data_IF_649511783437
#
_entry.id   IF_649511783437
#
_cell.length_a   1.000
_cell.length_b   1.000
_cell.length_c   1.000
_cell.angle_alpha   90.00
_cell.angle_beta   90.00
_cell.angle_gamma   90.00
#
_symmetry.space_group_name_H-M   'P 1'
#
loop_
_entity.id
_entity.type
_entity.pdbx_description
1 polymer ?
#
# COMPACT_ATOMS: atom_id res chain seq x y z
N UNK A 1 3.36 5.01 -37.51
CA UNK A 1 4.20 4.22 -36.54
C UNK A 1 2.62 3.40 -35.49
N UNK A 2 2.20 2.29 -35.96
CA UNK A 2 0.92 1.54 -35.57
C UNK A 2 0.83 -0.02 -35.58
N UNK A 3 2.50 -0.40 -35.73
CA UNK A 3 2.40 -2.08 -36.18
C UNK A 3 3.06 -2.48 -34.29
N UNK A 4 3.09 -2.21 -33.30
CA UNK A 4 3.20 -3.32 -32.08
C UNK A 4 2.42 -2.41 -31.24
N UNK A 5 1.81 -2.61 -31.58
CA UNK A 5 0.38 -2.24 -30.03
C UNK A 5 0.39 -3.72 -29.61
N UNK A 6 1.03 -4.04 -28.97
CA UNK A 6 1.33 -5.40 -28.00
C UNK A 6 0.13 -5.07 -27.64
N UNK A 7 -1.24 -5.44 -27.66
CA UNK A 7 -2.49 -5.71 -26.74
C UNK A 7 -1.82 -6.86 -26.05
N UNK A 8 -1.27 -6.22 -24.75
CA UNK A 8 -1.51 -7.32 -23.55
C UNK A 8 -2.80 -7.86 -23.88
N UNK A 9 -3.26 -9.44 -23.14
CA UNK A 9 -4.73 -9.45 -23.36
C UNK A 9 -4.90 -8.63 -21.98
N UNK A 10 -6.17 -7.96 -22.31
CA UNK A 10 -6.89 -7.84 -20.38
C UNK A 10 -7.22 -9.04 -19.65
N UNK A 11 -6.41 -10.30 -20.24
CA UNK A 11 -6.60 -11.09 -19.00
C UNK A 11 -5.07 -11.20 -18.17
N UNK A 12 -4.22 -10.66 -19.09
CA UNK A 12 -2.75 -10.54 -18.64
C UNK A 12 -2.63 -9.32 -17.73
N UNK A 13 -3.18 -8.20 -17.85
CA UNK A 13 -3.17 -6.87 -17.22
C UNK A 13 -3.96 -7.23 -15.81
N UNK A 14 -5.28 -7.79 -16.08
CA UNK A 14 -5.62 -8.84 -14.68
C UNK A 14 -5.63 -9.56 -13.74
N UNK A 15 -4.35 -10.40 -14.12
CA UNK A 15 -3.69 -11.27 -13.85
C UNK A 15 -2.67 -10.96 -12.66
N UNK A 16 -2.21 -9.90 -13.71
CA UNK A 16 -0.69 -9.23 -12.76
C UNK A 16 -1.60 -8.34 -11.92
N UNK A 17 -1.92 -7.43 -11.99
CA UNK A 17 -3.21 -6.54 -10.92
C UNK A 17 -3.40 -7.33 -9.65
N UNK A 18 -3.91 -8.80 -10.04
CA UNK A 18 -4.25 -9.71 -9.26
C UNK A 18 -3.37 -9.84 -8.08
N UNK A 19 -2.17 -10.14 -8.66
CA UNK A 19 -1.12 -10.83 -8.13
C UNK A 19 0.05 -9.48 -7.05
N UNK A 20 -0.62 -8.71 -7.31
CA UNK A 20 0.31 -7.34 -7.11
C UNK A 20 -0.90 -6.83 -5.87
N UNK A 21 -2.13 -7.47 -5.74
CA UNK A 21 -3.19 -6.88 -5.13
C UNK A 21 -2.71 -8.15 -4.10
N UNK A 22 -2.52 -9.45 -4.55
CA UNK A 22 -2.14 -10.62 -3.47
C UNK A 22 -1.12 -9.79 -2.38
N UNK A 23 -0.30 -9.44 -3.35
CA UNK A 23 1.54 -9.24 -2.97
C UNK A 23 1.19 -8.01 -1.63
N UNK A 24 0.35 -6.70 -2.07
CA UNK A 24 0.41 -5.57 -1.07
C UNK A 24 -0.58 -6.12 0.00
N UNK A 25 -1.31 -7.19 -0.09
CA UNK A 25 -2.18 -7.68 0.97
C UNK A 25 -1.91 -7.90 1.94
N UNK A 26 -0.55 -9.33 1.52
CA UNK A 26 0.52 -9.37 2.17
C UNK A 26 1.37 -8.52 3.00
N UNK A 27 1.66 -7.27 2.71
CA UNK A 27 2.24 -6.23 3.26
C UNK A 27 1.08 -5.53 4.06
N UNK A 28 0.33 -5.25 4.06
CA UNK A 28 -0.89 -5.14 5.05
C UNK A 28 -0.97 -5.67 6.20
N UNK A 29 -1.00 -7.09 5.94
CA UNK A 29 -1.27 -8.10 7.56
C UNK A 29 -0.22 -7.48 8.09
N UNK A 30 1.02 -7.43 7.73
CA UNK A 30 2.14 -7.49 8.66
C UNK A 30 1.88 -5.87 9.55
N UNK A 31 1.37 -4.50 8.99
CA UNK A 31 1.32 -3.47 10.06
C UNK A 31 -0.27 -4.10 10.78
N UNK A 32 -0.66 -4.37 10.10
CA UNK A 32 -2.44 -4.70 11.08
C UNK A 32 -1.91 -5.77 12.24
N UNK A 33 -1.12 -6.35 11.95
CA UNK A 33 -0.40 -7.26 13.34
C UNK A 33 0.47 -6.44 14.15
N UNK A 34 0.71 -5.11 13.59
CA UNK A 34 1.90 -4.26 14.23
C UNK A 34 3.40 -5.46 14.28
N UNK A 35 3.46 -6.23 13.25
CA UNK A 35 4.94 -6.68 13.74
C UNK A 35 5.86 -6.23 12.59
N UNK A 36 7.20 -6.62 13.25
CA UNK A 36 8.33 -5.82 12.57
C UNK A 36 9.17 -7.26 11.83
N UNK A 37 8.61 -7.25 10.40
CA UNK A 37 9.34 -8.07 10.03
C UNK A 37 10.63 -7.24 9.07
N UNK A 38 11.52 -7.91 8.78
CA UNK A 38 12.88 -7.47 7.92
C UNK A 38 11.70 -8.02 6.10
N UNK A 39 12.09 -7.00 5.43
CA UNK A 39 12.20 -7.05 4.36
C UNK A 39 13.18 -7.58 3.14
N UNK A 40 12.26 -9.25 2.95
CA UNK A 40 13.05 -10.05 2.10
C UNK A 40 13.29 -9.83 0.26
N UNK A 41 14.50 -9.57 -0.42
CA UNK A 41 14.35 -9.51 -1.51
C UNK A 41 14.57 -10.87 -2.19
N UNK A 42 14.28 -10.66 -3.20
CA UNK A 42 14.37 -12.29 -4.37
C UNK A 42 12.69 -12.89 -4.67
N UNK A 43 13.31 -14.13 -5.31
CA UNK A 43 11.77 -14.91 -5.67
C UNK A 43 11.85 -15.79 -3.85
N UNK A 44 10.11 -15.73 -4.56
CA UNK A 44 9.23 -16.58 -3.22
C UNK A 44 9.38 -15.83 -1.60
N UNK A 45 9.88 -14.28 -1.75
CA UNK A 45 9.73 -13.44 -1.10
C UNK A 45 7.95 -13.85 -0.20
N UNK A 46 7.12 -13.72 -0.77
CA UNK A 46 5.70 -13.91 -0.30
C UNK A 46 6.12 -15.36 0.66
N UNK A 47 6.36 -16.21 0.33
CA UNK A 47 6.73 -17.46 1.23
C UNK A 47 7.02 -17.45 2.87
N UNK A 48 8.47 -16.85 2.28
CA UNK A 48 9.48 -16.21 3.41
C UNK A 48 8.57 -14.86 4.38
N UNK A 49 7.67 -13.76 4.02
CA UNK A 49 7.16 -13.52 4.81
C UNK A 49 5.93 -14.22 5.80
N UNK A 50 5.21 -14.91 4.54
CA UNK A 50 3.87 -15.91 5.01
C UNK A 50 4.63 -16.54 6.55
N UNK A 51 5.71 -16.90 6.57
CA UNK A 51 6.30 -18.00 7.59
C UNK A 51 6.45 -17.27 8.35
N UNK A 52 6.98 -16.18 8.44
CA UNK A 52 8.04 -15.14 9.80
C UNK A 52 6.40 -14.69 10.40
N UNK A 53 5.24 -14.32 9.43
CA UNK A 53 4.19 -13.86 9.88
C UNK A 53 3.40 -14.80 11.04
N UNK A 54 3.54 -16.69 10.87
CA UNK A 54 3.27 -17.02 11.69
C UNK A 54 4.28 -17.30 12.81
N UNK A 55 5.40 -17.33 12.61
CA UNK A 55 6.41 -17.42 13.68
C UNK A 55 6.39 -16.33 14.94
N UNK A 56 5.80 -15.38 14.43
CA UNK A 56 6.02 -13.85 15.34
C UNK A 56 4.54 -13.45 15.46
N UNK A 57 3.43 -13.97 15.14
CA UNK A 57 2.01 -14.25 15.63
C UNK A 57 1.95 -13.51 16.95
N UNK A 58 2.36 -14.55 17.83
CA UNK A 58 2.28 -14.29 18.96
C UNK A 58 3.30 -13.09 19.63
N UNK A 59 3.72 -12.54 19.03
CA UNK A 59 4.26 -11.01 19.29
C UNK A 59 3.66 -9.82 18.60
N UNK A 60 2.43 -9.84 17.81
CA UNK A 60 1.56 -9.64 17.45
C UNK A 60 1.38 -8.23 18.49
N UNK A 61 0.81 -6.96 18.39
CA UNK A 61 0.31 -5.56 19.22
C UNK A 61 -1.18 -5.40 19.21
N UNK A 62 -1.68 -6.36 20.08
CA UNK A 62 -3.62 -6.01 20.03
C UNK A 62 -3.76 -4.96 20.05
N UNK A 63 -3.25 -3.56 20.21
CA UNK A 63 -3.42 -2.80 20.24
C UNK A 63 -3.49 -1.86 18.83
N UNK A 64 -2.75 -1.87 18.04
CA UNK A 64 -2.70 -1.95 16.92
C UNK A 64 -3.61 -2.63 16.05
N UNK A 65 -3.70 -3.50 16.26
CA UNK A 65 -5.17 -5.37 15.50
C UNK A 65 -6.16 -4.09 15.87
N UNK A 66 -6.60 -3.79 17.24
CA UNK A 66 -7.92 -3.16 17.62
C UNK A 66 -8.08 -2.12 16.89
N UNK A 67 -7.26 -0.72 16.41
CA UNK A 67 -7.16 -0.11 15.78
C UNK A 67 -7.07 -0.15 14.38
N UNK A 68 -6.74 -0.85 14.21
CA UNK A 68 -6.73 -1.23 12.38
C UNK A 68 -7.79 -1.96 12.18
N UNK A 69 -8.56 -2.95 12.86
CA UNK A 69 -9.91 -3.41 12.71
C UNK A 69 -11.13 -2.24 13.04
N UNK A 70 -11.14 -1.22 13.64
CA UNK A 70 -11.74 -0.16 13.65
C UNK A 70 -11.52 0.58 12.61
N UNK A 71 -10.66 0.80 12.06
CA UNK A 71 -10.29 1.68 10.51
C UNK A 71 -10.74 1.15 9.58
N UNK A 72 -11.03 -0.11 9.16
CA UNK A 72 -11.17 -1.33 8.41
C UNK A 72 -12.73 -1.19 8.79
N UNK A 73 -13.56 -1.27 9.58
CA UNK A 73 -14.76 -1.11 9.93
C UNK A 73 -15.59 0.14 9.77
N UNK A 74 -14.39 0.69 9.53
CA UNK A 74 -15.36 2.50 9.34
C UNK A 74 -15.43 2.77 7.81
N UNK A 75 -14.16 2.30 7.43
CA UNK A 75 -14.00 2.34 5.59
C UNK A 75 -15.02 1.52 5.14
N UNK A 76 -15.29 0.13 5.08
CA UNK A 76 -15.68 -0.35 4.97
C UNK A 76 -17.34 -0.26 5.12
N UNK A 77 -17.56 -0.03 6.33
CA UNK A 77 -19.15 0.48 6.19
C UNK A 77 -19.46 2.16 5.62
N UNK A 78 -18.05 3.07 5.64
CA UNK A 78 -18.55 4.48 4.73
C UNK A 78 -19.16 4.09 2.98
N UNK A 79 -18.24 3.01 2.56
CA UNK A 79 -17.69 2.27 0.93
C UNK A 79 -19.65 1.91 1.10
N UNK A 80 -19.52 1.28 1.63
CA UNK A 80 -21.06 0.22 1.64
C UNK A 80 -22.26 0.86 1.58
N UNK A 81 -22.55 1.68 2.83
CA UNK A 81 -23.82 2.67 3.01
C UNK A 81 -23.78 3.88 2.71
N UNK A 82 -22.45 4.73 3.19
CA UNK A 82 -22.29 5.92 2.99
C UNK A 82 -21.90 6.86 1.38
N UNK A 83 -21.36 5.56 0.98
CA UNK A 83 -20.76 6.03 -0.26
C UNK A 83 -22.26 6.13 -1.18
N UNK A 84 -22.76 4.90 -0.96
CA UNK A 84 -24.11 4.83 -2.77
C UNK A 84 -25.02 5.66 -1.67
N UNK A 85 -25.40 6.01 -0.47
CA UNK A 85 -26.03 6.93 -0.36
C UNK A 85 -25.57 8.59 -0.49
N UNK A 86 -24.69 8.84 -0.55
CA UNK A 86 -24.22 10.40 -0.97
C UNK A 86 -23.86 10.10 -2.41
N UNK A 87 -23.86 9.30 -3.31
CA UNK A 87 -23.90 9.14 -4.82
C UNK A 87 -25.10 9.69 -5.40
N UNK A 88 -25.97 9.15 -4.52
CA UNK A 88 -27.49 9.67 -4.83
C UNK A 88 -27.75 11.07 -4.82
N UNK A 89 -27.26 11.90 -3.90
CA UNK A 89 -27.09 13.24 -3.48
C UNK A 89 -26.21 14.21 -4.66
N UNK A 90 -24.67 13.68 -4.88
CA UNK A 90 -24.10 14.59 -4.67
C UNK A 90 -22.84 13.55 -5.84
N UNK A 91 -22.14 14.38 -7.03
CA UNK A 91 -21.09 13.33 -7.83
C UNK A 91 -19.71 13.38 -7.21
N UNK A 92 -19.41 13.74 -6.61
CA UNK A 92 -18.39 13.79 -5.62
C UNK A 92 -17.85 13.20 -4.62
N UNK A 93 -17.50 11.89 -4.76
CA UNK A 93 -16.61 11.03 -3.73
C UNK A 93 -16.89 11.27 -2.20
N UNK A 94 -17.24 10.84 -0.99
CA UNK A 94 -16.92 11.15 -0.07
C UNK A 94 -15.15 11.25 0.61
N UNK A 95 -14.95 12.29 1.23
CA UNK A 95 -13.65 12.42 1.60
C UNK A 95 -13.29 11.31 3.00
N UNK A 96 -13.64 10.24 3.24
CA UNK A 96 -13.58 9.05 4.30
C UNK A 96 -12.04 9.26 5.02
N UNK A 97 -11.52 9.20 3.98
CA UNK A 97 -10.26 8.58 4.11
C UNK A 97 -9.73 9.56 4.76
N UNK A 98 -9.44 10.38 4.16
CA UNK A 98 -8.72 11.92 4.82
C UNK A 98 -9.31 11.86 6.15
N UNK A 99 -10.57 12.18 6.90
CA UNK A 99 -11.03 12.73 7.88
C UNK A 99 -10.57 11.33 8.94
N UNK A 100 -10.30 9.94 8.36
CA UNK A 100 -9.88 8.95 9.64
C UNK A 100 -8.55 9.35 9.53
N UNK A 101 -7.43 9.05 8.58
CA UNK A 101 -6.45 9.44 8.96
C UNK A 101 -5.87 10.61 9.79
N UNK A 102 -6.93 11.63 9.37
CA UNK A 102 -6.64 12.80 10.31
C UNK A 102 -7.04 13.09 11.66
N UNK A 103 -8.41 12.31 11.89
CA UNK A 103 -8.57 11.85 13.36
C UNK A 103 -7.46 10.84 14.08
N UNK A 104 -7.52 9.84 13.20
CA UNK A 104 -6.28 8.67 13.93
C UNK A 104 -4.77 9.34 14.45
N UNK A 105 -4.47 10.73 13.55
CA UNK A 105 -3.05 10.92 13.88
C UNK A 105 -3.28 12.42 14.82
N UNK A 106 -4.00 12.75 15.24
CA UNK A 106 -4.63 13.48 16.19
C UNK A 106 -4.71 12.62 17.58
N UNK A 107 -5.98 11.22 17.45
CA UNK A 107 -5.45 10.48 18.79
C UNK A 107 -4.12 10.28 19.00
N UNK A 108 -3.22 9.23 17.81
CA UNK A 108 -2.03 9.08 18.22
C UNK A 108 -1.26 10.30 18.76
N UNK A 109 -1.22 11.47 18.61
CA UNK A 109 -0.51 11.87 19.34
C UNK A 109 -0.82 12.00 21.01
N UNK A 110 -2.27 12.52 20.72
CA UNK A 110 -2.93 13.09 21.95
C UNK A 110 -2.56 11.84 23.20
N UNK A 111 -3.36 10.57 23.20
CA UNK A 111 -2.71 9.32 23.08
C UNK A 111 -1.24 8.72 23.36
N UNK A 112 -0.31 9.35 22.91
CA UNK A 112 1.25 8.64 22.56
C UNK A 112 0.98 7.78 22.66
N UNK A 113 0.37 7.25 21.61
CA UNK A 113 0.61 4.96 21.27
C UNK A 113 2.00 4.97 20.37
N UNK A 114 2.93 5.82 20.59
CA UNK A 114 4.12 5.42 20.44
C UNK A 114 5.05 4.97 21.06
N UNK A 115 5.16 5.61 22.45
CA UNK A 115 5.28 5.84 23.97
C UNK A 115 4.99 4.90 24.78
N UNK A 116 3.69 4.20 24.53
CA UNK A 116 2.13 3.96 25.33
C UNK A 116 2.20 2.55 25.00
N UNK A 117 2.35 2.22 23.80
CA UNK A 117 1.98 0.99 23.04
C UNK A 117 3.21 0.22 22.26
N UNK A 118 3.75 1.10 22.28
CA UNK A 118 5.26 0.75 21.01
C UNK A 118 4.76 0.73 19.38
N UNK A 119 3.48 1.74 19.37
CA UNK A 119 2.91 1.32 18.15
C UNK A 119 4.05 2.56 16.71
N UNK A 120 4.25 1.45 15.53
CA UNK A 120 5.05 2.63 14.81
C UNK A 120 4.25 3.73 14.14
N UNK A 121 5.12 4.78 14.34
CA UNK A 121 4.22 6.24 13.96
C UNK A 121 5.20 6.38 12.08
N UNK A 122 4.52 7.18 11.65
CA UNK A 122 5.05 8.11 11.00
C UNK A 122 6.08 9.02 11.36
N UNK A 123 7.32 8.78 10.84
CA UNK A 123 8.30 9.53 11.12
C UNK A 123 8.51 11.22 10.69
N UNK A 124 9.47 11.42 10.77
CA UNK A 124 9.07 12.93 10.35
C UNK A 124 9.33 12.84 8.96
N UNK A 125 8.37 13.87 8.16
CA UNK A 125 8.26 13.89 6.91
C UNK A 125 9.34 15.08 6.63
N UNK A 126 9.97 15.22 5.83
CA UNK A 126 11.13 16.55 5.74
C UNK A 126 10.26 17.40 5.04
N UNK A 127 10.13 18.82 4.83
CA UNK A 127 9.42 19.72 4.71
C UNK A 127 10.35 20.78 3.09
N UNK A 128 9.31 20.82 1.94
CA UNK A 128 10.21 21.41 0.97
C UNK A 128 10.26 20.84 -0.19
N UNK A 129 11.07 20.90 -1.29
CA UNK A 129 11.16 20.02 -2.10
C UNK A 129 12.51 19.43 -2.07
N UNK A 130 13.54 18.44 -2.15
CA UNK A 130 14.24 17.53 -2.36
C UNK A 130 15.14 18.29 -3.22
N UNK A 131 16.78 18.40 -3.04
CA UNK A 131 17.65 19.06 -3.97
C UNK A 131 17.55 18.00 -5.22
N UNK A 132 17.71 18.85 -6.06
CA UNK A 132 17.73 17.46 -7.57
C UNK A 132 18.93 16.96 -7.83
N UNK A 133 18.99 15.46 -7.72
CA UNK A 133 20.67 14.97 -7.88
C UNK A 133 20.54 14.15 -8.92
N UNK A 134 21.18 13.92 -9.58
CA UNK A 134 21.72 13.47 -11.01
C UNK A 134 21.79 12.14 -10.06
N UNK A 135 21.18 11.13 -11.27
CA UNK A 135 21.05 9.62 -10.90
C UNK A 135 22.41 8.98 -11.30
N UNK A 136 23.12 7.96 -10.66
CA UNK A 136 24.37 7.11 -11.10
C UNK A 136 23.95 6.39 -12.47
N UNK A 137 24.50 6.85 -13.10
CA UNK A 137 24.28 6.31 -14.59
C UNK A 137 25.28 4.96 -14.32
N UNK A 138 25.64 4.30 -13.02
CA UNK A 138 26.35 3.14 -13.07
C UNK A 138 25.43 2.26 -12.90
N UNK A 139 24.85 2.86 -12.03
CA UNK A 139 23.49 1.47 -11.60
C UNK A 139 22.34 1.42 -13.01
N UNK A 140 22.71 2.25 -14.11
CA UNK A 140 21.43 1.77 -14.97
C UNK A 140 21.55 0.64 -15.83
N UNK A 141 22.70 -0.24 -15.92
CA UNK A 141 22.67 -1.75 -16.26
C UNK A 141 22.02 -2.72 -15.63
N UNK A 142 22.31 -2.45 -14.42
CA UNK A 142 21.66 -3.17 -13.25
C UNK A 142 19.93 -3.17 -13.46
N UNK A 143 19.77 -2.21 -13.42
CA UNK A 143 18.02 -1.58 -13.18
C UNK A 143 17.59 -1.81 -15.03
N UNK A 144 18.12 -1.69 -16.00
CA UNK A 144 17.60 -1.40 -17.11
C UNK A 144 16.46 -2.71 -17.39
N UNK A 145 16.21 -3.56 -16.84
CA UNK A 145 15.46 -4.92 -17.25
C UNK A 145 14.47 -4.68 -16.16
N UNK A 146 14.28 -4.34 -15.17
CA UNK A 146 13.28 -4.13 -14.01
C UNK A 146 12.66 -2.72 -14.98
N UNK A 147 13.53 -1.93 -14.88
CA UNK A 147 13.05 -0.64 -15.84
C UNK A 147 12.21 -1.08 -17.14
N UNK A 148 12.82 -1.76 -17.92
CA UNK A 148 11.88 -1.91 -19.22
C UNK A 148 10.21 -2.66 -18.76
N UNK A 149 10.30 -3.67 -17.79
CA UNK A 149 9.28 -4.51 -17.26
C UNK A 149 8.18 -3.09 -16.50
N UNK A 150 8.76 -2.38 -16.40
CA UNK A 150 7.82 -1.66 -15.34
C UNK A 150 7.58 -0.67 -16.50
N UNK A 151 8.03 -0.32 -17.47
CA UNK A 151 7.80 0.45 -18.26
C UNK A 151 6.87 -0.11 -19.17
N UNK A 152 6.78 -1.35 -19.71
CA UNK A 152 6.10 -2.20 -20.53
C UNK A 152 4.54 -2.41 -19.58
N UNK A 153 4.38 -2.49 -18.20
CA UNK A 153 3.00 -2.40 -17.55
C UNK A 153 2.62 -1.07 -17.63
N UNK A 154 3.04 0.44 -17.30
CA UNK A 154 2.65 1.23 -16.73
C UNK A 154 2.30 1.70 -17.99
N UNK A 155 2.74 1.52 -19.60
CA UNK A 155 2.10 1.55 -20.40
C UNK A 155 0.83 1.00 -21.16
N UNK A 156 0.73 -0.16 -20.84
CA UNK A 156 -0.54 -0.99 -21.08
C UNK A 156 -1.26 -0.52 -19.94
N UNK A 157 -1.22 -0.49 -18.65
CA UNK A 157 -2.12 0.47 -17.40
C UNK A 157 -2.77 1.37 -17.67
N UNK A 158 -1.73 2.56 -18.59
CA UNK A 158 -2.08 3.43 -19.00
C UNK A 158 -3.07 4.17 -19.93
N UNK A 159 -3.10 2.52 -20.64
CA UNK A 159 -4.09 2.74 -22.44
C UNK A 159 -5.08 1.91 -22.04
N UNK A 160 -5.00 1.21 -21.16
CA UNK A 160 -6.06 0.27 -20.82
C UNK A 160 -7.80 0.62 -20.07
N UNK A 161 -7.26 2.08 -19.81
CA UNK A 161 -8.72 2.35 -18.60
C UNK A 161 -8.77 3.16 -20.00
#
# INVERSE_FOLDING_TARGET
MGSYSVFLSDMMVSGFSTGAAFHVFTLQIQHILGLNLKSYDGPLKLMYTYRDINKQLFTANPVVMVISAITISVIVFNNLIIEPWFHTKTRVPFPIKFIVLTAGTLLSYLFNFHHKYNMRIVGKIPTGLPTPTVPPIELMPKIVTDCAIICVVAFTVSFSK
#
